data_IF_868283676307
#
_entry.id   IF_868283676307
#
_cell.length_a   1.000
_cell.length_b   1.000
_cell.length_c   1.000
_cell.angle_alpha   90.00
_cell.angle_beta   90.00
_cell.angle_gamma   90.00
#
_symmetry.space_group_name_H-M   'P 1'
#
loop_
_entity.id
_entity.type
_entity.pdbx_description
1 polymer ?
#
# COMPACT_ATOMS: atom_id res chain seq x y z
N UNK A 1 -43.78 -21.40 69.75
CA UNK A 1 -42.63 -21.68 68.60
C UNK A 1 -43.00 -21.31 67.62
N UNK A 2 -42.98 -20.24 66.72
CA UNK A 2 -43.22 -20.62 65.15
C UNK A 2 -42.06 -19.07 64.53
N UNK A 3 -40.60 -20.04 63.98
CA UNK A 3 -39.48 -19.25 63.56
C UNK A 3 -40.29 -19.25 62.19
N UNK A 4 -39.89 -17.35 61.69
CA UNK A 4 -40.16 -17.06 60.93
C UNK A 4 -38.67 -16.83 60.02
N UNK A 5 -38.71 -17.30 58.59
CA UNK A 5 -37.20 -17.18 57.93
C UNK A 5 -37.32 -16.77 56.80
N UNK A 6 -36.50 -15.44 57.27
CA UNK A 6 -36.57 -14.28 56.26
C UNK A 6 -35.46 -14.76 55.25
N UNK A 7 -36.08 -14.96 54.01
CA UNK A 7 -34.89 -14.95 52.71
C UNK A 7 -34.70 -13.52 52.50
N UNK A 8 -33.05 -13.26 52.52
CA UNK A 8 -32.50 -11.86 51.93
C UNK A 8 -32.61 -11.99 50.38
N UNK A 9 -32.97 -12.13 49.51
CA UNK A 9 -32.83 -11.54 48.44
C UNK A 9 -31.55 -10.65 47.65
N UNK A 10 -30.37 -10.69 47.68
CA UNK A 10 -29.62 -10.10 47.24
C UNK A 10 -29.30 -10.20 45.86
N UNK A 11 -29.91 -9.10 45.02
CA UNK A 11 -29.58 -8.44 43.94
C UNK A 11 -28.27 -7.90 43.46
N UNK A 12 -27.50 -8.87 42.61
CA UNK A 12 -26.51 -8.42 42.31
C UNK A 12 -26.24 -7.78 40.87
N UNK A 13 -26.15 -6.76 40.89
CA UNK A 13 -26.21 -5.74 40.00
C UNK A 13 -24.57 -5.89 39.28
N UNK A 14 -24.69 -6.62 38.27
CA UNK A 14 -23.62 -6.81 37.68
C UNK A 14 -23.21 -5.36 36.58
N UNK A 15 -22.81 -4.58 37.22
CA UNK A 15 -21.92 -3.36 36.24
C UNK A 15 -21.30 -4.06 34.60
N UNK A 16 -21.92 -4.08 33.19
CA UNK A 16 -21.55 -4.24 32.40
C UNK A 16 -20.61 -2.89 32.43
N UNK A 17 -19.31 -3.37 32.43
CA UNK A 17 -18.26 -2.46 31.83
C UNK A 17 -18.93 -2.09 30.31
N UNK A 18 -19.30 -0.86 30.08
CA UNK A 18 -19.20 -0.33 28.79
C UNK A 18 -18.11 -1.07 27.88
N UNK A 19 -18.39 -2.15 27.04
CA UNK A 19 -17.36 -1.91 25.79
C UNK A 19 -16.82 -0.74 24.88
N UNK A 20 -14.98 -0.63 25.78
CA UNK A 20 -14.76 0.35 24.89
C UNK A 20 -14.42 0.08 23.39
N UNK A 21 -15.66 0.88 22.59
CA UNK A 21 -15.10 0.94 21.07
C UNK A 21 -14.15 0.89 20.84
N UNK A 22 -13.47 0.17 19.85
CA UNK A 22 -12.18 -0.28 19.71
C UNK A 22 -11.74 1.69 18.58
N UNK A 23 -11.03 2.47 19.02
CA UNK A 23 -10.56 3.48 18.10
C UNK A 23 -10.89 2.98 16.49
N UNK A 24 -11.19 4.00 15.72
CA UNK A 24 -11.37 3.45 14.60
C UNK A 24 -9.80 3.62 13.90
N UNK A 25 -9.64 2.78 12.75
CA UNK A 25 -8.28 2.71 12.46
C UNK A 25 -8.59 3.81 11.67
N UNK A 26 -7.42 4.80 11.37
CA UNK A 26 -7.11 5.86 10.44
C UNK A 26 -7.33 5.77 8.93
N UNK A 27 -8.00 4.34 8.30
CA UNK A 27 -7.80 4.68 7.28
C UNK A 27 -9.91 4.03 7.39
N UNK A 28 -10.62 4.08 8.59
CA UNK A 28 -11.61 3.67 8.44
C UNK A 28 -12.65 4.63 8.04
N UNK A 29 -13.59 4.22 7.01
CA UNK A 29 -14.66 5.59 5.85
C UNK A 29 -13.65 6.31 4.84
N UNK A 30 -12.17 5.91 5.08
CA UNK A 30 -12.10 6.83 4.13
C UNK A 30 -11.48 6.50 2.78
N UNK A 31 -11.39 7.04 1.97
CA UNK A 31 -11.01 6.56 0.39
C UNK A 31 -9.54 6.38 0.13
N UNK A 32 -9.12 5.22 0.09
CA UNK A 32 -7.43 5.72 0.22
C UNK A 32 -6.98 4.95 -1.07
N UNK A 33 -5.86 5.10 -1.53
CA UNK A 33 -5.25 5.53 -3.18
C UNK A 33 -3.99 5.21 -2.97
N UNK A 34 -3.67 3.64 -3.37
CA UNK A 34 -2.08 3.49 -3.33
C UNK A 34 -1.38 3.58 -4.64
N UNK A 35 -0.68 4.35 -4.84
CA UNK A 35 0.17 4.73 -5.59
C UNK A 35 1.56 4.30 -5.96
N UNK A 36 2.04 3.50 -7.11
CA UNK A 36 3.35 3.35 -7.14
C UNK A 36 3.42 2.81 -8.72
N UNK A 37 4.81 1.87 -8.75
CA UNK A 37 5.11 1.08 -10.09
C UNK A 37 4.61 -0.07 -10.06
N UNK A 38 5.01 -0.92 -10.93
CA UNK A 38 4.99 -2.31 -11.18
C UNK A 38 4.77 -2.92 -9.77
N UNK A 39 5.21 -2.80 -8.81
CA UNK A 39 5.34 -3.88 -7.51
C UNK A 39 3.84 -3.42 -6.79
N UNK A 40 3.36 -2.08 -7.06
CA UNK A 40 1.81 -1.62 -6.70
C UNK A 40 1.17 -2.27 -7.87
N UNK A 41 1.41 -2.35 -8.71
CA UNK A 41 0.31 -2.91 -10.05
C UNK A 41 0.61 -4.44 -9.66
N UNK A 42 1.51 -4.72 -9.17
CA UNK A 42 1.19 -6.57 -8.75
C UNK A 42 0.42 -6.52 -7.38
N UNK A 43 0.79 -5.43 -6.66
CA UNK A 43 -0.35 -5.10 -5.81
C UNK A 43 -0.45 -6.06 -4.47
N UNK A 44 0.20 -7.60 -4.69
CA UNK A 44 -0.04 -8.23 -3.51
C UNK A 44 0.05 -7.54 -2.11
N UNK A 45 1.05 -6.79 -1.60
CA UNK A 45 1.33 -5.80 -0.65
C UNK A 45 -0.27 -4.83 0.28
N UNK A 46 -0.40 -4.65 -1.49
CA UNK A 46 -1.97 -3.92 -1.02
C UNK A 46 -2.96 -4.69 -0.61
N UNK A 47 -3.29 -6.13 -0.83
CA UNK A 47 -4.09 -7.04 -1.11
C UNK A 47 -4.11 -7.68 0.59
N UNK A 48 -2.50 -7.51 1.34
CA UNK A 48 -2.26 -7.87 2.35
C UNK A 48 -2.89 -7.02 3.54
N UNK A 49 -2.47 -5.99 2.99
CA UNK A 49 -3.41 -4.13 4.02
C UNK A 49 -4.73 -4.29 4.42
N UNK A 50 -5.03 -4.63 2.82
CA UNK A 50 -6.66 -4.57 3.03
C UNK A 50 -7.45 -5.95 4.10
N UNK A 51 -6.65 -7.29 3.40
CA UNK A 51 -7.09 -8.25 4.33
C UNK A 51 -6.96 -8.30 5.62
N UNK A 52 -5.72 -7.48 6.38
CA UNK A 52 -5.42 -7.78 8.05
C UNK A 52 -6.24 -6.37 8.19
N UNK A 53 -6.57 -5.11 7.38
CA UNK A 53 -7.80 -4.31 8.07
C UNK A 53 -9.41 -4.83 8.07
N UNK A 54 -9.68 -5.84 6.89
CA UNK A 54 -10.78 -6.43 6.96
C UNK A 54 -10.92 -7.34 8.12
N UNK A 55 -10.07 -7.72 8.27
CA UNK A 55 -9.83 -9.07 9.18
C UNK A 55 -9.76 -8.47 10.72
N UNK A 56 -9.06 -7.53 11.10
CA UNK A 56 -8.47 -7.14 12.30
C UNK A 56 -9.70 -6.25 12.74
N UNK A 57 -10.72 -5.22 11.72
CA UNK A 57 -11.33 -4.73 12.20
C UNK A 57 -12.70 -4.85 11.40
N UNK A 58 -13.98 -6.26 11.76
CA UNK A 58 -14.49 -6.43 10.67
C UNK A 58 -16.05 -5.52 10.91
N UNK A 59 -16.21 -4.79 12.05
CA UNK A 59 -17.23 -3.57 12.42
C UNK A 59 -16.72 -2.41 11.57
N UNK A 60 -15.97 -2.11 10.83
CA UNK A 60 -15.19 -0.68 9.98
C UNK A 60 -15.22 -1.29 8.82
N UNK A 61 -15.89 0.07 8.17
CA UNK A 61 -15.64 -0.40 6.38
C UNK A 61 -14.24 0.33 5.77
N UNK A 62 -13.70 -0.09 4.64
CA UNK A 62 -12.28 -0.21 4.09
C UNK A 62 -12.67 0.26 2.68
N UNK A 63 -12.23 1.59 2.03
CA UNK A 63 -12.16 1.98 0.64
C UNK A 63 -11.09 2.34 -0.16
N UNK A 64 -10.20 0.63 -0.74
CA UNK A 64 -8.74 0.59 -0.80
C UNK A 64 -9.20 0.67 -2.09
N UNK A 65 -8.55 1.09 -3.19
CA UNK A 65 -7.65 1.23 -4.63
C UNK A 65 -6.50 1.52 -4.56
N UNK A 66 -5.72 0.26 -5.49
CA UNK A 66 -4.83 0.23 -6.03
C UNK A 66 -4.45 0.71 -7.20
N UNK A 67 -3.65 1.59 -7.73
CA UNK A 67 -3.67 2.50 -9.22
C UNK A 67 -2.09 2.63 -9.33
N UNK A 68 -1.60 1.31 -9.52
CA UNK A 68 0.06 1.00 -9.42
C UNK A 68 0.00 1.04 -11.58
N UNK A 69 1.33 1.68 -11.71
CA UNK A 69 1.19 1.46 -13.22
C UNK A 69 3.13 1.07 -13.20
N UNK A 70 3.09 -0.25 -13.99
CA UNK A 70 4.64 -0.57 -14.55
C UNK A 70 5.71 0.44 -14.97
N UNK A 71 6.75 0.44 -14.60
CA UNK A 71 7.58 0.87 -14.87
C UNK A 71 7.44 2.67 -14.65
N UNK A 72 6.52 3.18 -13.78
CA UNK A 72 6.65 4.07 -13.51
C UNK A 72 7.51 4.86 -12.91
N UNK A 73 7.74 6.42 -12.68
CA UNK A 73 8.82 6.98 -12.28
C UNK A 73 8.01 8.33 -11.88
N UNK A 74 8.88 8.95 -10.61
CA UNK A 74 8.41 10.32 -10.40
C UNK A 74 9.40 11.07 -10.60
N UNK A 75 10.55 10.53 -10.93
CA UNK A 75 11.95 11.63 -11.55
C UNK A 75 11.24 12.00 -13.03
N UNK A 76 10.49 11.37 -13.81
CA UNK A 76 10.40 11.57 -15.31
C UNK A 76 11.79 11.04 -16.27
N UNK A 77 12.69 10.62 -15.50
CA UNK A 77 13.68 9.63 -16.17
C UNK A 77 13.63 8.39 -16.73
N UNK A 78 14.15 8.45 -17.76
CA UNK A 78 14.02 6.92 -18.40
C UNK A 78 15.86 6.52 -19.45
N UNK A 79 15.68 5.57 -18.89
CA UNK A 79 17.42 5.03 -20.07
C UNK A 79 17.25 4.88 -21.48
N UNK A 80 18.15 5.01 -22.42
CA UNK A 80 18.11 4.78 -23.71
C UNK A 80 17.34 4.07 -24.19
N UNK A 81 17.68 2.72 -23.59
CA UNK A 81 17.53 1.54 -24.64
C UNK A 81 15.59 0.66 -23.12
N UNK A 82 15.29 1.85 -22.97
CA UNK A 82 13.97 1.20 -22.06
C UNK A 82 13.13 0.17 -22.80
N UNK A 83 12.67 -0.90 -21.98
CA UNK A 83 12.55 -2.01 -22.67
C UNK A 83 12.61 -2.42 -23.41
N UNK A 84 13.92 -1.82 -24.42
CA UNK A 84 14.64 -2.42 -25.82
C UNK A 84 14.02 -1.50 -26.84
N UNK A 85 13.81 -0.42 -26.15
CA UNK A 85 14.12 0.93 -27.55
C UNK A 85 12.78 1.07 -27.64
N UNK A 86 11.64 0.12 -26.88
CA UNK A 86 9.68 0.38 -27.17
C UNK A 86 9.31 1.81 -26.76
N UNK A 87 9.48 2.24 -25.37
CA UNK A 87 9.12 3.23 -24.75
C UNK A 87 9.93 3.47 -24.05
N UNK A 88 10.09 5.12 -23.54
CA UNK A 88 10.56 5.61 -22.37
C UNK A 88 9.94 5.22 -21.16
N UNK A 89 10.26 5.02 -19.54
CA UNK A 89 9.67 5.12 -18.41
C UNK A 89 8.18 6.08 -18.60
N UNK A 90 7.25 5.55 -18.02
CA UNK A 90 6.02 6.52 -17.79
C UNK A 90 6.34 7.54 -16.51
N UNK A 91 5.45 8.56 -16.15
CA UNK A 91 5.70 9.67 -15.28
C UNK A 91 4.16 9.17 -14.81
N UNK A 92 4.48 9.51 -13.32
CA UNK A 92 3.11 9.62 -12.82
C UNK A 92 2.42 11.09 -13.52
N UNK A 93 3.06 12.05 -13.07
CA UNK A 93 2.58 13.51 -13.58
C UNK A 93 2.06 13.37 -14.76
N UNK A 94 1.30 12.42 -15.70
CA UNK A 94 0.69 12.00 -16.79
C UNK A 94 -0.16 11.90 -17.05
N UNK A 95 -0.35 11.19 -15.69
CA UNK A 95 -2.00 10.90 -14.86
C UNK A 95 -2.74 11.74 -13.76
N UNK A 96 -1.69 11.98 -12.75
CA UNK A 96 -1.74 12.13 -11.47
C UNK A 96 -3.05 13.29 -11.29
N UNK A 97 -3.35 14.49 -12.07
CA UNK A 97 -4.37 15.15 -11.81
C UNK A 97 -5.82 14.37 -12.50
N UNK A 98 -6.18 13.88 -13.38
CA UNK A 98 -7.20 12.86 -13.76
C UNK A 98 -7.58 11.78 -13.19
N UNK A 99 -6.46 11.26 -12.40
CA UNK A 99 -6.47 10.26 -11.02
C UNK A 99 -7.19 11.22 -10.01
N UNK A 100 -6.48 11.87 -9.28
CA UNK A 100 -6.85 12.43 -8.04
C UNK A 100 -8.66 13.15 -8.20
N UNK A 101 -8.45 13.69 -9.58
CA UNK A 101 -10.11 14.27 -9.88
C UNK A 101 -11.08 13.24 -9.66
N UNK A 102 -11.12 12.16 -10.33
CA UNK A 102 -11.64 10.77 -10.41
C UNK A 102 -11.72 10.21 -9.27
N UNK A 103 -10.98 9.70 -8.27
CA UNK A 103 -10.33 9.17 -7.27
C UNK A 103 -11.12 9.52 -6.13
N UNK A 104 -10.73 11.10 -5.84
CA UNK A 104 -10.91 12.20 -5.08
C UNK A 104 -10.22 11.32 -3.49
N UNK A 105 -9.29 10.75 -3.56
CA UNK A 105 -9.02 10.15 -2.16
C UNK A 105 -8.86 11.08 -1.02
N UNK A 106 -8.97 10.55 0.12
CA UNK A 106 -8.83 11.01 1.22
C UNK A 106 -7.39 10.88 1.96
N UNK A 107 -6.65 9.15 1.50
CA UNK A 107 -5.47 9.17 1.82
C UNK A 107 -4.67 8.59 0.94
N UNK A 108 -3.76 8.85 0.67
CA UNK A 108 -2.89 8.44 -0.54
C UNK A 108 -1.45 7.69 0.45
N UNK A 109 -1.52 6.27 -0.05
CA UNK A 109 0.06 5.70 -0.02
C UNK A 109 0.98 5.77 -1.20
N UNK A 110 2.00 6.30 -1.55
CA UNK A 110 3.27 6.18 -2.44
C UNK A 110 4.05 5.90 -2.14
N UNK A 111 4.15 4.54 -3.47
CA UNK A 111 5.68 3.73 -2.98
C UNK A 111 6.44 3.75 -4.93
N UNK A 112 7.10 4.72 -4.56
CA UNK A 112 8.27 4.75 -5.75
C UNK A 112 9.60 5.16 -5.69
N UNK A 113 10.88 4.62 -6.37
CA UNK A 113 12.30 4.93 -6.64
C UNK A 113 12.75 4.24 -6.90
N UNK A 114 12.30 2.76 -7.26
CA UNK A 114 13.34 1.81 -7.66
C UNK A 114 13.24 2.43 -9.19
N UNK A 115 12.59 2.53 -9.42
CA UNK A 115 12.60 3.42 -11.23
C UNK A 115 13.51 3.87 -11.83
N UNK A 116 13.39 5.42 -10.72
CA UNK A 116 13.57 6.78 -10.33
C UNK A 116 15.10 7.06 -11.08
N UNK A 117 16.10 5.95 -10.30
CA UNK A 117 17.53 6.25 -10.38
C UNK A 117 18.27 5.61 -11.89
N UNK A 118 17.10 4.59 -12.89
CA UNK A 118 17.27 4.34 -13.90
C UNK A 118 18.31 3.28 -13.87
N UNK A 119 18.69 2.70 -12.74
CA UNK A 119 19.52 1.43 -12.51
C UNK A 119 21.14 1.49 -12.70
N UNK A 120 21.00 2.85 -12.59
CA UNK A 120 22.79 3.87 -12.23
C UNK A 120 23.18 3.90 -11.35
N UNK A 121 24.80 3.96 -11.35
CA UNK A 121 25.17 5.09 -9.58
C UNK A 121 24.34 6.14 -9.39
N UNK A 122 24.64 6.48 -7.86
CA UNK A 122 24.07 7.82 -7.59
C UNK A 122 24.88 8.63 -7.97
N UNK A 123 23.88 9.98 -8.81
CA UNK A 123 23.76 10.75 -9.42
C UNK A 123 23.33 11.90 -8.64
N UNK A 124 23.52 13.39 -8.64
CA UNK A 124 23.17 14.27 -7.50
C UNK A 124 21.85 14.87 -9.12
N UNK A 125 22.01 14.49 -10.15
CA UNK A 125 20.73 15.26 -11.09
C UNK A 125 19.24 13.93 -10.75
N UNK A 126 19.87 12.99 -11.06
CA UNK A 126 18.86 11.55 -11.17
C UNK A 126 18.34 12.48 -9.43
N UNK A 127 18.94 11.67 -8.53
CA UNK A 127 18.43 12.30 -7.26
C UNK A 127 17.54 13.67 -7.04
N UNK A 128 18.18 14.67 -7.32
CA UNK A 128 17.21 15.68 -7.34
C UNK A 128 16.00 15.63 -8.50
N UNK A 129 16.11 15.47 -9.45
CA UNK A 129 15.16 14.85 -10.11
C UNK A 129 13.92 13.64 -9.40
N UNK A 130 14.07 13.16 -8.30
CA UNK A 130 13.15 12.02 -7.71
C UNK A 130 12.68 12.53 -6.24
N UNK A 131 13.71 13.93 -5.91
CA UNK A 131 13.17 14.51 -4.78
C UNK A 131 12.18 15.45 -4.93
N UNK A 132 12.48 16.12 -6.74
CA UNK A 132 11.48 17.09 -7.19
C UNK A 132 9.82 16.29 -7.20
N UNK A 133 10.25 15.31 -7.92
CA UNK A 133 9.23 14.19 -8.08
C UNK A 133 8.15 14.24 -6.80
N UNK A 134 8.80 13.80 -5.49
CA UNK A 134 8.65 13.30 -4.61
C UNK A 134 7.35 14.35 -3.85
N UNK A 135 8.20 15.96 -4.13
CA UNK A 135 7.26 17.33 -3.54
C UNK A 135 6.37 17.61 -4.62
N UNK A 136 6.29 17.26 -5.98
CA UNK A 136 5.91 17.31 -6.58
C UNK A 136 4.11 16.56 -6.84
N UNK A 137 4.43 15.48 -6.68
CA UNK A 137 3.35 14.23 -5.56
C UNK A 137 2.56 15.01 -4.65
N UNK A 138 3.20 15.27 -3.69
CA UNK A 138 2.78 15.73 -2.55
C UNK A 138 2.01 17.35 -2.73
N UNK A 139 2.36 18.11 -3.26
CA UNK A 139 1.87 19.27 -3.69
C UNK A 139 0.50 18.84 -4.15
N UNK A 140 0.55 18.11 -5.24
CA UNK A 140 -0.23 17.68 -6.20
C UNK A 140 -1.67 17.26 -5.46
N UNK A 141 -1.44 16.63 -4.68
CA UNK A 141 -2.66 15.30 -3.62
C UNK A 141 -2.51 16.64 -2.55
N UNK A 142 -2.00 17.15 -2.09
CA UNK A 142 -2.24 18.46 -1.07
C UNK A 142 -3.24 19.30 -1.46
N UNK A 143 -3.02 19.90 -2.79
CA UNK A 143 -3.76 20.74 -3.65
C UNK A 143 -4.92 20.07 -3.93
N UNK A 144 -5.31 18.54 -4.16
CA UNK A 144 -6.75 18.10 -4.92
C UNK A 144 -7.41 17.71 -3.03
N UNK A 145 -6.80 18.06 -2.26
CA UNK A 145 -7.30 17.64 -0.72
C UNK A 145 -7.10 16.71 0.05
N UNK A 146 -6.31 15.75 -0.42
CA UNK A 146 -5.89 14.68 0.42
C UNK A 146 -5.69 15.17 1.88
N UNK A 147 -6.56 14.46 2.86
CA UNK A 147 -5.86 14.54 4.04
C UNK A 147 -4.65 13.95 4.81
N UNK A 148 -4.07 12.92 4.37
CA UNK A 148 -3.08 12.16 4.68
C UNK A 148 -2.27 11.67 3.35
N UNK A 149 -1.40 11.53 3.75
CA UNK A 149 -0.16 11.05 2.70
C UNK A 149 0.89 10.44 3.37
N UNK A 150 1.11 9.07 2.74
CA UNK A 150 1.68 8.13 3.52
C UNK A 150 3.06 8.15 2.27
N UNK A 151 3.81 8.50 2.52
CA UNK A 151 5.79 8.12 1.46
C UNK A 151 5.77 6.65 1.79
N UNK A 152 5.75 5.51 1.55
CA UNK A 152 6.46 4.22 2.14
C UNK A 152 7.65 4.51 1.33
N UNK A 153 8.81 4.04 1.80
CA UNK A 153 10.33 4.29 1.12
C UNK A 153 10.39 2.88 -0.05
N UNK A 154 11.62 3.40 -1.08
CA UNK A 154 11.51 2.36 -1.92
C UNK A 154 11.79 1.33 -1.42
N UNK A 155 11.46 0.09 -2.05
CA UNK A 155 11.74 -1.13 -1.49
C UNK A 155 13.13 -1.68 -2.04
N UNK A 156 14.10 -2.63 -1.33
CA UNK A 156 15.25 -2.91 -1.62
C UNK A 156 15.63 -3.45 -2.76
N UNK A 157 16.41 -2.89 -3.74
CA UNK A 157 17.05 -3.73 -4.48
C UNK A 157 17.34 -5.12 -4.67
N UNK A 158 16.88 -6.31 -4.31
CA UNK A 158 17.42 -7.54 -3.84
C UNK A 158 18.23 -8.25 -4.53
N UNK A 159 19.35 -7.72 -4.73
CA UNK A 159 20.79 -8.11 -4.74
C UNK A 159 21.85 -8.23 -3.75
N UNK A 160 22.44 -9.65 -4.02
CA UNK A 160 23.94 -9.77 -3.17
C UNK A 160 24.97 -9.32 -4.49
N UNK A 161 25.48 -8.47 -4.29
CA UNK A 161 27.29 -8.67 -4.87
C UNK A 161 28.20 -8.48 -4.32
N UNK A 162 29.20 -8.56 -5.24
CA UNK A 162 30.77 -9.15 -4.26
C UNK A 162 31.14 -7.64 -3.38
N UNK A 163 32.56 -7.77 -2.43
CA UNK A 163 32.90 -6.57 -2.44
C UNK A 163 33.51 -5.64 -3.29
N UNK A 164 33.27 -4.18 -3.53
CA UNK A 164 33.70 -3.36 -4.47
C UNK A 164 32.75 -3.61 -6.10
N UNK A 165 31.18 -4.23 -6.02
CA UNK A 165 30.75 -4.02 -7.31
C UNK A 165 29.47 -3.41 -6.82
N UNK A 166 28.90 -2.37 -7.81
CA UNK A 166 27.88 -1.85 -7.67
C UNK A 166 26.99 -2.72 -7.55
N UNK A 167 26.54 -1.79 -6.27
CA UNK A 167 25.16 -2.32 -6.00
C UNK A 167 23.88 -1.55 -5.48
N UNK A 168 22.92 -1.19 -6.42
CA UNK A 168 21.75 -0.64 -7.01
C UNK A 168 20.74 -0.24 -5.75
N UNK A 169 21.16 -1.05 -4.92
CA UNK A 169 20.34 -0.87 -3.29
C UNK A 169 21.46 0.06 -2.34
N UNK A 170 22.46 0.62 -2.96
CA UNK A 170 22.93 1.82 -2.20
C UNK A 170 22.32 2.90 -2.61
N UNK A 171 21.76 3.15 -4.07
CA UNK A 171 20.60 4.46 -4.25
C UNK A 171 19.69 4.12 -3.64
N UNK A 172 18.79 3.33 -3.35
CA UNK A 172 17.74 2.77 -2.88
C UNK A 172 17.89 3.51 -1.25
N UNK A 173 18.57 3.17 -0.91
CA UNK A 173 19.13 3.61 0.99
C UNK A 173 19.25 5.39 0.64
N UNK A 174 20.26 5.87 -0.31
CA UNK A 174 20.34 7.48 -0.12
C UNK A 174 18.66 7.68 -0.36
N UNK A 175 17.91 7.48 -1.30
CA UNK A 175 16.40 7.98 -1.41
C UNK A 175 15.69 7.70 -0.30
N UNK A 176 15.62 6.43 0.29
CA UNK A 176 14.76 5.99 1.27
C UNK A 176 15.16 7.60 3.24
N UNK A 177 16.64 7.41 2.90
CA UNK A 177 17.25 8.15 3.44
C UNK A 177 16.93 9.65 3.75
N UNK A 178 16.86 10.10 2.37
CA UNK A 178 15.97 11.26 2.48
C UNK A 178 14.41 11.33 2.43
N UNK A 179 14.14 10.79 2.20
CA UNK A 179 12.29 10.97 2.61
C UNK A 179 11.50 10.27 3.64
N UNK A 180 13.00 9.69 4.35
CA UNK A 180 12.61 9.71 6.09
C UNK A 180 12.77 10.69 6.62
N UNK A 181 14.01 11.87 6.45
CA UNK A 181 14.76 13.20 6.61
C UNK A 181 13.04 14.60 6.02
N UNK A 182 12.74 14.37 4.87
CA UNK A 182 11.42 14.92 4.74
C UNK A 182 10.43 15.44 5.73
N UNK A 183 10.37 16.20 5.62
CA UNK A 183 9.02 17.05 6.24
C UNK A 183 8.40 18.29 5.80
N UNK A 184 7.08 17.48 5.83
CA UNK A 184 5.83 18.20 5.41
C UNK A 184 4.70 18.36 6.19
N UNK A 185 3.70 19.16 5.85
CA UNK A 185 2.22 19.17 6.64
C UNK A 185 1.35 17.86 6.03
N UNK A 186 0.86 16.91 6.62
CA UNK A 186 0.21 16.18 6.38
C UNK A 186 0.83 14.63 5.39
N UNK A 187 2.20 14.58 5.66
CA UNK A 187 2.84 13.89 5.42
C UNK A 187 3.60 12.95 6.41
N UNK A 188 3.48 11.44 6.40
CA UNK A 188 4.16 10.71 6.97
C UNK A 188 4.91 9.80 6.68
N UNK A 189 6.68 9.39 6.15
CA UNK A 189 6.70 8.50 5.67
C UNK A 189 7.12 7.30 6.73
N UNK A 190 6.84 6.21 5.92
CA UNK A 190 7.06 4.27 6.28
C UNK A 190 8.42 4.28 5.72
N UNK A 191 9.39 3.24 6.39
CA UNK A 191 10.76 3.36 6.57
C UNK A 191 10.53 1.54 6.26
N UNK A 192 10.14 1.49 4.86
CA UNK A 192 9.76 -0.13 4.10
C UNK A 192 11.29 -0.48 3.76
N UNK A 193 12.36 0.72 3.34
CA UNK A 193 13.90 0.31 3.03
C UNK A 193 14.24 -0.60 3.98
N UNK A 194 14.57 0.36 5.11
CA UNK A 194 15.46 -0.42 6.16
C UNK A 194 14.54 -1.53 6.90
N UNK A 195 13.36 -2.06 6.82
CA UNK A 195 12.95 -3.12 7.50
C UNK A 195 12.87 -4.03 6.59
N UNK A 196 12.83 -3.83 5.22
CA UNK A 196 12.86 -5.37 4.19
C UNK A 196 14.49 -5.58 3.91
N UNK A 197 15.59 -4.26 4.53
CA UNK A 197 17.09 -4.45 4.07
C UNK A 197 17.23 -5.57 5.66
N UNK A 198 16.88 -5.25 6.60
CA UNK A 198 17.01 -5.61 7.85
C UNK A 198 15.96 -7.85 7.90
N UNK A 199 15.30 -7.56 7.24
CA UNK A 199 14.68 -8.71 7.27
C UNK A 199 15.37 -9.97 6.51
N UNK A 200 15.78 -8.85 5.08
CA UNK A 200 16.72 -10.05 3.68
C UNK A 200 17.80 -10.23 4.48
N UNK A 201 18.96 -9.24 4.88
CA UNK A 201 19.96 -9.45 6.00
C UNK A 201 19.88 -10.69 7.17
N UNK A 202 18.66 -11.16 7.51
CA UNK A 202 18.74 -11.85 8.90
C UNK A 202 18.12 -13.53 8.01
N UNK A 203 18.23 -13.72 6.61
CA UNK A 203 17.89 -14.83 6.11
C UNK A 203 18.41 -15.05 4.01
N UNK A 204 18.71 -16.36 3.80
CA UNK A 204 19.53 -16.29 2.67
C UNK A 204 18.77 -16.14 1.50
N UNK A 205 17.55 -16.68 1.63
CA UNK A 205 16.47 -16.75 0.53
C UNK A 205 16.09 -14.68 0.28
N UNK A 206 16.26 -14.72 -0.76
CA UNK A 206 15.68 -13.19 -1.77
C UNK A 206 14.02 -12.96 -1.78
N UNK A 207 13.75 -12.06 -1.25
CA UNK A 207 12.45 -11.50 -1.46
C UNK A 207 12.07 -11.46 -3.46
N UNK A 208 12.75 -10.71 -3.80
CA UNK A 208 13.03 -10.62 -5.57
C UNK A 208 14.30 -11.62 -6.01
N UNK A 209 13.12 -12.65 -6.97
CA UNK A 209 14.31 -13.05 -7.87
C UNK A 209 15.39 -12.71 -9.14
N UNK A 210 14.43 -11.58 -9.40
CA UNK A 210 14.91 -10.60 -10.57
C UNK A 210 15.70 -9.38 -10.32
N UNK A 211 15.74 -9.18 -8.52
CA UNK A 211 15.90 -8.52 -7.61
C UNK A 211 15.15 -7.01 -7.68
N UNK A 212 14.21 -7.00 -8.16
CA UNK A 212 13.09 -5.63 -8.34
C UNK A 212 11.91 -6.01 -7.79
N UNK A 213 11.24 -7.40 -7.74
CA UNK A 213 9.49 -7.63 -7.92
C UNK A 213 9.49 -8.72 -6.91
N UNK A 214 9.24 -8.47 -5.16
CA UNK A 214 9.01 -9.34 -4.59
C UNK A 214 7.80 -10.24 -4.71
N UNK A 215 8.29 -11.48 -4.15
CA UNK A 215 7.59 -12.51 -4.07
C UNK A 215 6.54 -12.25 -3.23
N UNK A 216 5.78 -13.39 -2.76
CA UNK A 216 4.88 -13.42 -1.84
C UNK A 216 5.16 -12.97 -0.20
N UNK A 217 5.96 -13.57 -0.27
CA UNK A 217 6.79 -13.72 1.38
C UNK A 217 7.36 -11.65 1.73
N UNK A 218 8.00 -10.70 0.55
CA UNK A 218 8.42 -9.88 0.11
C UNK A 218 7.15 -8.88 0.47
N UNK A 219 6.45 -9.32 -0.37
CA UNK A 219 4.92 -8.16 -0.46
C UNK A 219 3.65 -8.33 1.18
N UNK A 220 3.97 -9.35 2.01
CA UNK A 220 3.82 -9.68 3.48
C UNK A 220 4.51 -8.51 3.98
N UNK A 221 5.60 -8.79 3.74
CA UNK A 221 6.47 -7.50 4.69
C UNK A 221 6.52 -6.48 4.78
N UNK A 222 6.24 -6.31 3.22
CA UNK A 222 5.63 -5.06 3.32
C UNK A 222 4.54 -4.10 3.75
N UNK A 223 3.21 -4.84 3.76
CA UNK A 223 1.93 -4.95 4.06
C UNK A 223 2.14 -4.49 5.77
N UNK A 224 2.99 -5.91 6.28
CA UNK A 224 3.07 -5.77 7.68
C UNK A 224 4.01 -4.01 8.26
N UNK A 225 4.90 -3.62 7.63
CA UNK A 225 5.74 -2.66 7.96
C UNK A 225 4.26 -1.41 7.74
N UNK A 226 3.29 -1.51 6.77
CA UNK A 226 2.31 -0.42 6.39
C UNK A 226 1.43 -0.50 7.68
N UNK A 227 1.33 -1.83 7.90
CA UNK A 227 -0.01 -1.88 9.04
C UNK A 227 0.87 -1.53 10.10
N UNK A 228 2.15 -1.61 10.65
CA UNK A 228 3.01 -1.21 11.88
C UNK A 228 2.79 -0.08 11.54
N UNK A 229 2.88 0.67 11.20
CA UNK A 229 3.23 1.90 10.98
C UNK A 229 1.58 2.70 11.56
N UNK A 230 0.68 1.79 10.93
CA UNK A 230 -1.15 2.49 11.49
C UNK A 230 -0.93 1.98 12.59
N UNK A 231 -0.26 1.41 13.52
CA UNK A 231 -0.57 0.70 14.75
C UNK A 231 -1.85 -0.57 14.48
N UNK A 232 -2.07 -1.18 14.00
CA UNK A 232 -2.22 -2.48 13.59
C UNK A 232 -2.22 -3.41 14.15
N UNK A 233 -2.60 -3.94 15.35
CA UNK A 233 -2.41 -5.42 15.66
C UNK A 233 -2.29 -6.62 15.04
N UNK A 234 -1.36 -6.52 13.89
CA UNK A 234 -1.05 -7.70 13.33
C UNK A 234 -1.00 -9.81 14.15
N UNK A 235 -1.54 -10.60 13.84
CA UNK A 235 -1.21 -11.64 14.58
C UNK A 235 0.10 -12.32 13.80
N UNK A 236 0.61 -13.50 14.59
CA UNK A 236 1.66 -13.96 13.89
C UNK A 236 1.06 -15.02 13.00
N UNK A 237 1.41 -15.22 11.78
CA UNK A 237 0.27 -16.06 11.00
C UNK A 237 1.25 -16.11 10.07
N UNK A 238 1.33 -17.64 9.08
CA UNK A 238 2.40 -18.36 8.07
C UNK A 238 2.10 -17.92 6.57
N UNK A 239 2.34 -17.27 5.95
CA UNK A 239 1.85 -16.90 4.39
C UNK A 239 0.79 -17.94 4.07
N UNK A 240 1.08 -19.29 4.32
CA UNK A 240 0.38 -20.26 3.53
C UNK A 240 -0.97 -20.44 4.00
N UNK A 241 -1.65 -20.10 5.62
CA UNK A 241 -2.66 -19.73 6.41
C UNK A 241 -3.40 -18.55 6.01
N UNK A 242 -2.54 -17.10 5.50
CA UNK A 242 -3.35 -16.24 4.84
C UNK A 242 -4.00 -16.55 3.75
N UNK A 243 -3.15 -17.31 2.95
CA UNK A 243 -3.38 -17.31 1.34
C UNK A 243 -4.88 -18.93 1.31
N UNK A 244 -4.73 -19.43 2.65
CA UNK A 244 -5.59 -20.47 2.86
C UNK A 244 -6.96 -19.35 3.13
N UNK A 245 -6.77 -18.52 3.28
CA UNK A 245 -8.38 -17.79 4.34
C UNK A 245 -9.13 -17.51 3.07
N UNK A 246 -10.60 -17.85 3.08
CA UNK A 246 -11.29 -17.15 2.71
C UNK A 246 -12.09 -16.06 2.25
N UNK A 247 -11.03 -15.35 3.21
CA UNK A 247 -11.69 -13.54 3.44
C UNK A 247 -10.27 -12.97 2.63
N UNK A 248 -8.99 -13.61 2.71
CA UNK A 248 -8.37 -13.21 1.37
C UNK A 248 -8.11 -13.02 0.12
N UNK A 249 -8.84 -14.23 -0.44
CA UNK A 249 -9.24 -14.84 -1.31
C UNK A 249 -9.92 -13.46 -2.08
N UNK A 250 -11.40 -13.12 -1.59
CA UNK A 250 -12.10 -12.45 -1.73
C UNK A 250 -11.58 -11.21 -1.83
N UNK A 251 -10.78 -10.76 -1.25
CA UNK A 251 -10.08 -9.31 -1.25
C UNK A 251 -8.99 -9.20 -2.05
N UNK A 252 -8.40 -9.56 -2.51
CA UNK A 252 -7.51 -10.31 -3.35
C UNK A 252 -8.65 -10.72 -4.99
N UNK A 253 -9.70 -10.64 -5.17
CA UNK A 253 -10.87 -10.56 -5.98
C UNK A 253 -11.11 -8.84 -6.24
N UNK A 254 -11.37 -8.25 -5.16
CA UNK A 254 -11.96 -7.03 -5.09
C UNK A 254 -10.48 -6.18 -5.38
N UNK A 255 -9.42 -6.11 -5.06
CA UNK A 255 -8.40 -5.91 -5.43
C UNK A 255 -8.45 -5.22 -6.75
N UNK A 256 -8.16 -6.66 -7.24
CA UNK A 256 -7.85 -7.43 -8.56
C UNK A 256 -8.69 -6.47 -9.71
N UNK A 257 -10.18 -6.88 -9.48
CA UNK A 257 -11.23 -6.25 -9.72
C UNK A 257 -11.16 -4.27 -10.14
N UNK A 258 -10.82 -4.13 -8.94
CA UNK A 258 -10.58 -2.48 -9.08
C UNK A 258 -9.67 -1.99 -9.27
N UNK A 259 -8.41 -2.24 -9.39
CA UNK A 259 -7.32 -2.19 -9.92
C UNK A 259 -7.66 -1.92 -11.55
N UNK A 260 -7.66 -3.35 -12.51
CA UNK A 260 -7.59 -3.53 -13.68
C UNK A 260 -8.94 -2.09 -14.64
N UNK A 261 -9.90 -1.84 -13.89
CA UNK A 261 -10.90 -1.17 -14.17
C UNK A 261 -10.74 0.74 -13.99
N UNK A 262 -10.38 0.25 -12.49
CA UNK A 262 -10.04 2.19 -12.49
C UNK A 262 -8.86 2.67 -12.81
N UNK A 263 -7.92 1.98 -13.17
CA UNK A 263 -6.97 2.23 -14.29
C UNK A 263 -7.53 2.41 -15.60
N UNK A 264 -8.21 1.75 -16.33
CA UNK A 264 -8.85 2.06 -17.31
C UNK A 264 -10.14 3.67 -17.21
N UNK A 265 -10.31 3.94 -16.06
CA UNK A 265 -11.39 5.08 -15.80
C UNK A 265 -10.51 5.97 -16.26
N UNK A 266 -8.89 5.99 -14.79
CA UNK A 266 -8.09 7.27 -14.94
C UNK A 266 -7.51 7.31 -16.62
N UNK A 267 -7.12 6.50 -17.30
CA UNK A 267 -6.32 6.22 -18.54
C UNK A 267 -5.09 6.53 -18.28
N UNK A 268 -3.62 5.86 -19.01
CA UNK A 268 -2.60 6.31 -18.78
C UNK A 268 -1.67 5.68 -20.07
N UNK A 269 -0.87 6.40 -20.01
CA UNK A 269 0.52 6.20 -21.38
C UNK A 269 1.37 5.62 -20.34
N UNK A 270 2.01 4.26 -21.47
CA UNK A 270 3.20 3.30 -21.26
C UNK A 270 3.60 3.14 -22.44
N UNK A 271 3.63 1.99 -22.84
CA UNK A 271 3.86 1.45 -24.15
C UNK A 271 2.88 1.84 -25.66
N UNK A 272 1.45 2.00 -25.24
CA UNK A 272 0.23 2.51 -25.71
C UNK A 272 0.16 3.58 -24.61
N UNK A 273 -1.09 4.24 -25.41
CA UNK A 273 -1.67 5.61 -24.53
C UNK A 273 -2.85 4.43 -24.77
N UNK A 274 -4.04 4.48 -23.13
CA UNK A 274 -5.20 4.36 -22.75
C UNK A 274 -5.97 5.16 -22.37
N UNK A 275 -6.39 5.94 -23.98
CA UNK A 275 -7.41 7.09 -23.24
C UNK A 275 -8.43 6.59 -21.77
N UNK A 276 -9.01 7.78 -21.58
CA UNK A 276 -9.72 7.53 -19.68
C UNK A 276 -11.00 6.53 -20.48
N UNK A 277 -11.64 5.88 -19.80
CA UNK A 277 -12.92 5.02 -20.11
C UNK A 277 -14.16 5.60 -19.24
N UNK A 278 -15.20 4.91 -19.21
CA UNK A 278 -16.24 5.06 -18.30
C UNK A 278 -16.17 4.11 -16.97
N UNK A 279 -15.99 4.59 -15.87
CA UNK A 279 -15.66 3.40 -14.84
C UNK A 279 -16.83 2.10 -15.05
N UNK A 280 -18.11 2.00 -15.66
CA UNK A 280 -19.15 1.73 -16.01
C UNK A 280 -19.88 0.43 -14.94
N UNK A 281 -19.59 -0.58 -14.51
CA UNK A 281 -20.51 -1.03 -13.78
C UNK A 281 -19.37 -1.56 -12.42
N UNK A 282 -18.21 -1.13 -12.42
CA UNK A 282 -16.99 -1.18 -11.69
C UNK A 282 -17.41 -1.25 -9.86
N UNK A 283 -17.72 -0.44 -9.74
CA UNK A 283 -18.47 0.07 -8.50
C UNK A 283 -19.75 -0.78 -7.78
N UNK A 284 -20.59 -1.28 -8.94
CA UNK A 284 -21.47 -2.29 -8.78
C UNK A 284 -21.09 -3.45 -8.21
N UNK A 285 -20.24 -3.80 -9.02
CA UNK A 285 -19.46 -5.53 -8.96
C UNK A 285 -18.69 -5.15 -7.47
N UNK A 286 -17.96 -4.34 -7.53
CA UNK A 286 -17.46 -4.19 -6.17
C UNK A 286 -18.50 -4.10 -5.06
N UNK A 287 -18.84 -3.77 -4.97
CA UNK A 287 -20.03 -3.75 -4.11
C UNK A 287 -20.66 -5.20 -3.72
N UNK A 288 -20.73 -6.03 -4.60
CA UNK A 288 -21.28 -7.20 -4.28
C UNK A 288 -20.49 -8.37 -3.82
N UNK A 289 -18.78 -8.10 -4.35
CA UNK A 289 -17.53 -8.66 -3.68
C UNK A 289 -17.40 -8.04 -2.02
N UNK A 290 -17.90 -6.70 -1.89
CA UNK A 290 -17.55 -6.64 -0.31
C UNK A 290 -18.85 -6.96 -0.02
N UNK A 291 -20.02 -7.30 -0.55
CA UNK A 291 -20.75 -7.92 0.32
C UNK A 291 -20.48 -9.51 0.81
N UNK A 292 -19.68 -10.01 -0.24
CA UNK A 292 -18.88 -11.15 0.45
C UNK A 292 -17.80 -11.55 1.65
N UNK A 293 -17.31 -10.36 1.30
CA UNK A 293 -16.30 -9.83 2.13
C UNK A 293 -16.87 -9.95 3.72
N UNK A 294 -18.12 -9.12 3.63
CA UNK A 294 -18.45 -8.58 4.84
C UNK A 294 -19.78 -9.89 5.44
N UNK A 295 -20.31 -10.64 4.82
CA UNK A 295 -20.44 -12.10 4.93
C UNK A 295 -19.54 -12.76 5.54
N UNK A 296 -18.26 -12.63 5.52
CA UNK A 296 -17.37 -13.50 5.75
C UNK A 296 -16.55 -13.41 7.27
N UNK A 297 -16.38 -11.98 6.78
CA UNK A 297 -15.34 -11.01 8.68
C UNK A 297 -16.67 -10.52 9.42
N UNK A 298 -17.89 -11.14 9.38
CA UNK A 298 -18.89 -10.33 10.42
C UNK A 298 -19.49 -11.86 10.52
N UNK A 299 -18.94 -12.60 10.54
CA UNK A 299 -19.96 -13.57 10.86
C UNK A 299 -19.92 -14.63 12.47
N UNK A 300 -19.82 -13.77 13.11
CA UNK A 300 -19.67 -13.63 14.52
C UNK A 300 -20.57 -13.36 15.50
#
# INVERSE_FOLDING_TARGET
MKSILSIACVLALFLLAPATAAEPNPLAGKRVVFLGDSITQAGGYVTFVDYYLEKLYPQQDFDIIGLGLASETLSGLSEENHAGGKFPRPCLFERLQRLLDKAKPDVVFACYGINDGIYQPLDSQRFAAFQNGVKQLIAQCQAAGVQQIYLVTPPIYDATTQPGEFNYDAVMTEYAAWEMALKAPRVQTIDLHSAMRKARDAQTEVFAKDKVHPGPAGHLLMAKTILSALNAPIPEESLAEIQADPLYKLVDQLRKHRSSNWMKYVGYTREKTVPPQPLGETEQESAQIQAKINDVRRAE
#
